data_IF_666615934277
#
_entry.id   IF_666615934277
#
_cell.length_a   1.000
_cell.length_b   1.000
_cell.length_c   1.000
_cell.angle_alpha   90.00
_cell.angle_beta   90.00
_cell.angle_gamma   90.00
#
_symmetry.space_group_name_H-M   'P 1'
#
loop_
_entity.id
_entity.type
_entity.pdbx_description
1 polymer ?
#
# COMPACT_ATOMS: atom_id res chain seq x y z
N UNK A 1 10.59 3.24 6.93
CA UNK A 1 12.47 3.49 7.49
C UNK A 1 12.14 4.39 8.07
N UNK A 2 11.20 4.84 8.90
CA UNK A 2 11.44 6.06 9.59
C UNK A 2 12.14 5.92 10.77
N UNK A 3 12.02 5.03 11.64
CA UNK A 3 12.60 4.82 12.98
C UNK A 3 13.82 4.10 12.96
N UNK A 4 14.47 3.70 11.90
CA UNK A 4 16.01 3.06 11.67
C UNK A 4 17.26 3.73 12.42
N UNK A 5 17.45 4.81 12.38
CA UNK A 5 18.29 5.65 13.27
C UNK A 5 18.20 5.13 14.42
N UNK A 6 17.25 5.42 14.98
CA UNK A 6 16.64 5.47 16.88
C UNK A 6 16.75 3.75 16.80
N UNK A 7 16.33 2.76 16.13
CA UNK A 7 16.73 1.34 16.25
C UNK A 7 17.96 1.22 16.38
N UNK A 8 18.71 2.12 15.54
CA UNK A 8 20.01 1.52 14.97
C UNK A 8 21.37 2.08 16.14
N UNK A 9 20.76 3.63 16.54
CA UNK A 9 21.42 3.70 17.94
C UNK A 9 21.05 3.06 19.56
N UNK A 10 19.62 2.74 19.59
CA UNK A 10 19.24 0.98 20.75
C UNK A 10 20.61 0.12 20.47
N UNK A 11 20.71 0.10 19.75
CA UNK A 11 22.00 -1.56 18.98
C UNK A 11 23.03 -0.97 19.21
N UNK A 12 23.37 0.43 18.91
CA UNK A 12 25.16 0.78 18.99
C UNK A 12 24.90 0.94 20.78
N UNK A 13 23.63 1.72 21.39
CA UNK A 13 24.06 2.03 23.05
C UNK A 13 23.70 0.62 23.52
N UNK A 14 23.35 -0.48 23.18
CA UNK A 14 23.71 -1.70 23.61
C UNK A 14 25.10 -2.27 23.49
N UNK A 15 25.88 -1.69 22.68
CA UNK A 15 27.46 -2.44 22.37
C UNK A 15 28.61 -1.57 23.90
N UNK A 16 27.66 0.05 23.95
CA UNK A 16 28.65 0.59 24.90
C UNK A 16 28.04 0.01 26.25
N UNK A 17 26.90 -0.58 26.76
CA UNK A 17 26.54 -0.99 28.42
C UNK A 17 26.70 -2.31 28.19
N UNK A 18 27.97 -3.03 26.69
CA UNK A 18 28.30 -4.35 27.03
C UNK A 18 26.72 -5.71 27.29
N UNK A 19 25.91 -5.63 27.32
CA UNK A 19 24.21 -5.96 27.20
C UNK A 19 24.40 -7.16 26.06
N UNK A 20 24.19 -7.94 26.65
CA UNK A 20 24.22 -9.55 26.05
C UNK A 20 23.20 -9.26 24.49
N UNK A 21 21.85 -9.00 25.54
CA UNK A 21 20.60 -9.25 24.86
C UNK A 21 19.98 -7.99 23.52
N UNK A 22 20.68 -8.03 22.48
CA UNK A 22 20.75 -7.09 21.44
C UNK A 22 19.22 -6.50 21.12
N UNK A 23 18.69 -5.39 20.53
CA UNK A 23 16.86 -5.51 20.46
C UNK A 23 17.04 -6.36 18.85
N UNK A 24 15.99 -6.97 18.71
CA UNK A 24 15.68 -7.36 17.19
C UNK A 24 14.69 -6.13 16.45
N UNK A 25 15.35 -5.67 15.32
CA UNK A 25 14.97 -4.88 14.89
C UNK A 25 14.02 -5.23 13.49
N UNK A 26 12.76 -5.07 13.44
CA UNK A 26 11.85 -6.05 12.56
C UNK A 26 10.75 -4.67 11.77
N UNK A 27 11.91 -3.84 10.48
CA UNK A 27 10.97 -3.06 10.29
C UNK A 27 9.91 -3.44 8.77
N UNK A 28 8.85 -2.91 9.08
CA UNK A 28 8.23 -3.12 7.85
C UNK A 28 8.27 -2.24 6.88
N UNK A 29 7.65 -2.23 5.64
CA UNK A 29 6.93 -1.19 4.79
C UNK A 29 6.28 -0.29 4.97
N UNK A 30 6.59 0.95 4.62
CA UNK A 30 5.75 2.15 4.71
C UNK A 30 4.23 2.22 3.42
N UNK A 31 3.41 2.10 4.06
CA UNK A 31 2.24 2.55 3.11
C UNK A 31 2.08 3.98 2.48
N UNK A 32 2.02 3.90 1.39
CA UNK A 32 2.56 5.54 0.75
C UNK A 32 1.25 6.36 1.21
N UNK A 33 0.72 7.43 0.78
CA UNK A 33 -0.44 8.22 0.83
C UNK A 33 -1.32 8.25 -0.57
N UNK A 34 -2.13 7.87 -0.68
CA UNK A 34 -3.09 8.45 -1.68
C UNK A 34 -3.22 9.44 -2.82
N UNK A 35 -2.24 10.47 -2.32
CA UNK A 35 -2.10 11.73 -3.34
C UNK A 35 -0.69 10.90 -3.84
N UNK A 36 -0.34 11.58 -5.51
CA UNK A 36 0.53 11.68 -5.75
C UNK A 36 1.55 12.12 -5.30
N UNK A 37 2.71 11.73 -5.31
CA UNK A 37 4.19 12.03 -4.49
C UNK A 37 3.95 11.70 -2.75
N UNK A 38 3.06 11.56 -2.30
CA UNK A 38 2.98 11.04 -1.10
C UNK A 38 3.92 9.87 -0.24
N UNK A 39 5.27 10.06 0.04
CA UNK A 39 5.92 8.70 0.41
C UNK A 39 5.59 8.16 1.53
N UNK A 40 4.52 9.04 2.14
CA UNK A 40 3.69 8.40 3.89
C UNK A 40 2.84 8.79 4.10
N UNK A 41 1.70 8.12 4.36
CA UNK A 41 0.45 8.58 4.91
C UNK A 41 1.08 9.64 6.14
N UNK A 42 0.23 10.70 5.85
CA UNK A 42 0.62 12.04 6.82
C UNK A 42 -0.65 12.11 7.42
N UNK A 43 -0.25 12.08 9.00
CA UNK A 43 -2.26 13.11 9.37
C UNK A 43 -2.53 14.44 9.02
N UNK A 44 -1.36 14.96 8.35
CA UNK A 44 -1.90 16.07 8.24
C UNK A 44 -2.66 16.72 6.64
N UNK A 45 -2.78 15.92 5.88
CA UNK A 45 -3.75 16.13 4.63
C UNK A 45 -4.33 14.99 5.12
N UNK A 46 -5.96 14.28 6.10
CA UNK A 46 -7.41 13.77 6.11
C UNK A 46 -7.32 12.85 4.53
N UNK A 47 -7.81 13.56 3.33
CA UNK A 47 -8.00 12.90 1.98
C UNK A 47 -6.90 12.30 1.74
N UNK A 48 -5.57 12.11 2.05
CA UNK A 48 -4.98 11.17 1.86
C UNK A 48 -4.46 10.27 2.38
N UNK A 49 -5.20 10.02 3.57
CA UNK A 49 -5.10 8.91 4.62
C UNK A 49 -6.27 8.34 4.79
N UNK A 50 -6.49 6.90 4.82
CA UNK A 50 -7.75 6.18 5.42
C UNK A 50 -7.58 5.66 7.08
N UNK A 51 -8.65 6.07 7.69
CA UNK A 51 -8.29 5.84 9.41
C UNK A 51 -9.12 4.53 9.33
N UNK A 52 -8.81 4.03 10.88
CA UNK A 52 -9.66 2.78 10.98
C UNK A 52 -11.15 3.05 11.32
N UNK A 53 -11.33 4.73 11.52
CA UNK A 53 -12.59 5.16 12.33
C UNK A 53 -13.63 5.84 10.74
N UNK A 54 -12.66 5.53 9.49
CA UNK A 54 -13.87 6.31 8.26
C UNK A 54 -15.04 5.06 8.29
N UNK A 55 -15.87 6.00 7.70
CA UNK A 55 -17.23 5.19 7.00
C UNK A 55 -17.27 4.73 5.75
N UNK A 56 -17.79 3.54 5.16
CA UNK A 56 -17.87 3.42 3.95
C UNK A 56 -17.81 4.40 2.64
N UNK A 57 -18.49 5.03 3.20
CA UNK A 57 -18.57 6.72 1.50
C UNK A 57 -17.21 7.35 1.59
N UNK A 58 -16.71 7.29 3.01
CA UNK A 58 -15.76 8.09 3.18
C UNK A 58 -14.45 7.29 2.60
N UNK A 59 -14.27 6.10 2.41
CA UNK A 59 -13.02 5.22 1.92
C UNK A 59 -13.43 5.30 0.47
N UNK A 60 -14.98 4.87 0.01
CA UNK A 60 -14.88 5.18 -0.90
C UNK A 60 -14.20 6.38 -1.91
N UNK A 61 -15.15 7.54 -1.53
CA UNK A 61 -14.71 8.43 -2.07
C UNK A 61 -13.08 9.16 -1.66
N UNK A 62 -12.49 8.58 -0.81
CA UNK A 62 -10.76 8.49 -0.40
C UNK A 62 -9.97 7.71 -1.48
N UNK A 63 -10.46 6.92 -1.81
CA UNK A 63 -9.89 5.83 -3.13
C UNK A 63 -10.22 6.15 -4.46
N UNK A 64 -11.45 6.69 -4.80
CA UNK A 64 -11.74 7.66 -6.05
C UNK A 64 -10.52 8.72 -6.31
N UNK A 65 -9.97 9.12 -4.94
CA UNK A 65 -9.87 10.50 -5.42
C UNK A 65 -7.89 9.83 -5.43
N UNK A 66 -7.55 8.84 -4.43
CA UNK A 66 -6.36 8.16 -4.88
C UNK A 66 -6.10 8.86 -6.44
N UNK A 67 -4.35 8.47 -6.45
CA UNK A 67 -3.64 8.49 -7.67
C UNK A 67 -3.25 7.08 -8.20
N UNK A 68 -4.08 6.76 -9.21
CA UNK A 68 -4.42 5.78 -10.03
C UNK A 68 -3.90 6.06 -11.68
N UNK A 69 -2.56 6.34 -11.91
CA UNK A 69 -2.77 6.24 -13.20
C UNK A 69 -2.53 4.88 -13.75
N UNK A 70 -2.88 5.13 -15.53
CA UNK A 70 -2.87 3.82 -16.01
C UNK A 70 -1.55 3.56 -16.44
N UNK A 71 -1.41 2.68 -17.12
CA UNK A 71 0.12 1.82 -16.90
C UNK A 71 0.88 2.02 -15.90
N UNK A 72 0.94 2.96 -15.01
CA UNK A 72 2.38 2.88 -14.17
C UNK A 72 2.13 2.01 -12.95
N UNK A 73 2.87 1.20 -12.94
CA UNK A 73 3.24 0.41 -11.73
C UNK A 73 3.90 0.69 -10.27
N UNK A 74 4.77 1.83 -10.59
CA UNK A 74 5.45 2.72 -9.27
C UNK A 74 5.40 3.57 -9.09
N UNK A 75 5.33 3.87 -7.49
CA UNK A 75 4.68 4.89 -7.07
C UNK A 75 2.88 5.04 -7.27
N UNK A 76 2.47 3.73 -7.58
CA UNK A 76 1.04 3.63 -7.59
C UNK A 76 0.14 3.25 -6.04
N UNK A 77 -0.49 3.89 -4.85
CA UNK A 77 -0.80 3.33 -3.45
C UNK A 77 -1.60 2.53 -3.99
N UNK A 78 -2.80 2.50 -4.64
CA UNK A 78 -3.68 1.63 -4.44
C UNK A 78 -3.09 0.53 -4.86
N UNK A 79 -1.99 -0.28 -5.94
CA UNK A 79 -1.69 -1.30 -6.28
C UNK A 79 -0.42 -1.27 -4.89
N UNK A 80 0.04 -0.49 -3.99
CA UNK A 80 0.76 -0.99 -2.88
C UNK A 80 -0.23 -1.78 -1.81
N UNK A 81 -1.41 -1.41 -1.50
CA UNK A 81 -2.69 -1.23 -1.01
C UNK A 81 -2.87 -3.09 -1.07
N UNK A 82 -3.02 -3.17 -2.28
CA UNK A 82 -3.06 -4.24 -2.61
C UNK A 82 -2.37 -5.15 -2.25
N UNK A 83 -1.42 -5.16 -2.49
CA UNK A 83 -0.07 -5.61 -2.53
C UNK A 83 0.34 -6.14 -1.08
N UNK A 84 0.28 -5.31 0.00
CA UNK A 84 0.22 -5.19 1.48
C UNK A 84 -0.92 -5.34 2.41
N UNK A 85 -1.90 -5.48 1.91
CA UNK A 85 -3.40 -5.75 2.71
C UNK A 85 -4.10 -6.14 1.90
N UNK A 86 -4.57 -6.14 0.86
CA UNK A 86 -5.80 -7.16 0.54
C UNK A 86 -4.41 -8.36 -0.45
N UNK A 87 -3.77 -8.77 -0.87
CA UNK A 87 -3.20 -10.19 -0.88
C UNK A 87 -2.70 -10.96 0.43
N UNK A 88 -1.64 -10.84 1.44
CA UNK A 88 -1.68 -11.18 2.70
C UNK A 88 -3.11 -11.86 2.94
N UNK A 89 -4.32 -10.76 3.55
CA UNK A 89 -5.59 -11.30 3.72
C UNK A 89 -6.29 -12.06 3.17
N UNK A 90 -7.05 -12.07 1.46
CA UNK A 90 -7.64 -12.94 0.76
C UNK A 90 -6.90 -13.39 0.66
N UNK A 91 -5.83 -13.75 -0.20
CA UNK A 91 -5.19 -14.39 -1.14
C UNK A 91 -5.50 -14.33 -2.55
N UNK A 92 -6.22 -13.79 -2.49
CA UNK A 92 -7.37 -13.59 -4.07
C UNK A 92 -7.77 -11.87 -4.42
N UNK A 93 -7.56 -11.28 -5.27
CA UNK A 93 -8.18 -10.12 -5.64
C UNK A 93 -9.04 -10.44 -6.98
N UNK A 94 -10.75 -10.07 -6.49
CA UNK A 94 -11.68 -10.29 -7.61
C UNK A 94 -11.44 -9.16 -8.18
N UNK A 95 -11.80 -8.55 -9.29
CA UNK A 95 -11.96 -7.16 -9.84
C UNK A 95 -13.62 -7.87 -10.64
N UNK A 96 -14.17 -6.88 -10.45
CA UNK A 96 -15.63 -6.82 -11.07
C UNK A 96 -16.06 -5.84 -12.00
N UNK A 97 -16.23 -6.24 -13.01
CA UNK A 97 -16.19 -5.25 -14.34
C UNK A 97 -17.49 -5.43 -15.38
N UNK A 98 -17.78 -4.31 -16.03
CA UNK A 98 -18.85 -4.37 -16.86
C UNK A 98 -18.22 -5.42 -17.87
N UNK A 99 -19.03 -6.51 -19.26
CA UNK A 99 -18.69 -7.34 -19.49
C UNK A 99 -18.10 -6.43 -20.91
N UNK A 100 -18.09 -4.95 -21.31
CA UNK A 100 -17.95 -4.37 -21.88
C UNK A 100 -16.43 -3.59 -21.95
N UNK A 101 -15.92 -4.08 -20.53
CA UNK A 101 -14.28 -3.72 -20.02
C UNK A 101 -13.61 -4.21 -19.61
N UNK A 102 -13.96 -5.84 -20.50
CA UNK A 102 -13.02 -7.00 -20.05
C UNK A 102 -13.54 -7.94 -18.89
N UNK A 103 -14.61 -7.79 -18.63
CA UNK A 103 -15.56 -8.72 -17.53
C UNK A 103 -14.73 -9.40 -16.14
N UNK A 104 -15.15 -10.16 -15.80
CA UNK A 104 -14.84 -10.28 -13.76
C UNK A 104 -13.47 -10.95 -14.51
N UNK A 105 -12.49 -10.68 -13.86
CA UNK A 105 -10.91 -11.21 -13.46
C UNK A 105 -10.90 -11.21 -12.19
N UNK A 106 -10.32 -12.26 -11.84
CA UNK A 106 -9.65 -13.06 -10.04
C UNK A 106 -8.00 -13.23 -10.74
N UNK A 107 -7.61 -12.06 -9.51
CA UNK A 107 -6.29 -12.21 -9.56
C UNK A 107 -5.59 -12.62 -8.16
N UNK A 108 -4.93 -14.20 -8.58
CA UNK A 108 -4.16 -14.85 -7.22
C UNK A 108 -2.98 -14.25 -6.57
N UNK A 109 -2.57 -13.74 -7.74
CA UNK A 109 -0.98 -12.83 -7.71
C UNK A 109 -0.68 -11.58 -7.75
N UNK A 110 -0.16 -10.37 -6.90
CA UNK A 110 0.22 -9.17 -7.58
C UNK A 110 1.12 -9.36 -8.98
N UNK A 111 2.28 -10.54 -9.37
CA UNK A 111 2.86 -10.61 -10.78
C UNK A 111 1.52 -10.60 -11.65
N UNK A 112 0.48 -10.72 -11.54
CA UNK A 112 -0.55 -11.40 -12.72
C UNK A 112 -1.81 -9.92 -12.56
N UNK A 113 -1.65 -9.46 -11.38
CA UNK A 113 -1.98 -7.99 -11.45
C UNK A 113 -0.99 -6.84 -12.65
N UNK A 114 -0.15 -6.98 -11.98
CA UNK A 114 1.41 -5.97 -12.46
C UNK A 114 1.36 -5.64 -14.04
N UNK A 115 1.66 -7.19 -14.30
CA UNK A 115 1.73 -7.64 -15.86
C UNK A 115 0.03 -6.81 -16.38
N UNK A 116 -0.99 -7.26 -15.99
CA UNK A 116 -2.71 -6.78 -16.54
C UNK A 116 -2.72 -5.22 -16.53
N UNK A 117 -1.96 -4.88 -15.34
CA UNK A 117 -2.03 -2.75 -15.77
C UNK A 117 -1.04 -2.73 -16.80
N UNK A 118 0.05 -2.93 -17.03
CA UNK A 118 1.38 -2.66 -17.99
C UNK A 118 0.60 -2.82 -19.42
N UNK A 119 -0.33 -3.75 -19.59
CA UNK A 119 -0.98 -4.42 -20.90
C UNK A 119 -2.39 -3.22 -21.49
N UNK A 120 -2.53 -2.21 -20.81
CA UNK A 120 -3.50 -1.22 -21.05
C UNK A 120 -5.19 -1.50 -20.28
N UNK A 121 -5.01 -2.91 -19.43
CA UNK A 121 -6.64 -2.59 -18.95
C UNK A 121 -6.53 -1.89 -17.71
N UNK A 122 -7.33 -0.62 -17.81
CA UNK A 122 -7.54 -0.01 -16.71
C UNK A 122 -8.80 -0.30 -16.03
N UNK A 123 -7.93 -0.50 -14.63
CA UNK A 123 -8.72 -0.80 -13.90
C UNK A 123 -9.10 0.58 -13.06
N UNK A 124 -10.66 1.01 -13.20
CA UNK A 124 -12.00 1.49 -12.61
C UNK A 124 -12.25 1.18 -11.32
N UNK A 125 -11.39 1.80 -10.42
CA UNK A 125 -11.78 1.88 -8.61
C UNK A 125 -13.36 2.41 -8.84
N UNK A 126 -14.54 1.65 -9.25
CA UNK A 126 -15.91 2.34 -9.28
C UNK A 126 -16.24 2.28 -7.67
#
# INVERSE_FOLDING_TARGET
MDQRKVNVLAREYCDDIKRKNKPIILSHHMLPGLQQGQEKMSKSDPSSSIFMEDEEVEVKTKIKKAYCPPQIVEGNPCLEYIKHIVFPWFNKFKVERNPENGGEKIYESFKNLSLTMKVADYIRVT
#
